data_IF_040066975890
#
_entry.id   IF_040066975890
#
_cell.length_a   1.000
_cell.length_b   1.000
_cell.length_c   1.000
_cell.angle_alpha   90.00
_cell.angle_beta   90.00
_cell.angle_gamma   90.00
#
_symmetry.space_group_name_H-M   'P 1'
#
loop_
_entity.id
_entity.type
_entity.pdbx_description
1 polymer ?
#
# COMPACT_ATOMS: atom_id res chain seq x y z
N UNK A 1 9.33 38.55 -1.03
CA UNK A 1 10.35 37.51 -1.65
C UNK A 1 9.18 36.37 -1.92
N UNK A 2 8.96 36.15 -3.04
CA UNK A 2 8.58 35.67 -3.96
C UNK A 2 8.10 33.93 -3.53
N UNK A 3 6.88 33.61 -3.00
CA UNK A 3 5.94 32.50 -2.83
C UNK A 3 5.92 31.14 -4.41
N UNK A 4 7.33 30.51 -4.64
CA UNK A 4 6.48 29.65 -5.11
C UNK A 4 5.98 28.17 -5.42
N UNK A 5 4.77 28.40 -4.53
CA UNK A 5 4.24 27.45 -4.22
C UNK A 5 2.60 27.34 -5.26
N UNK A 6 2.53 27.57 -6.35
CA UNK A 6 1.53 26.71 -7.42
C UNK A 6 1.96 25.52 -7.76
N UNK A 7 0.87 24.45 -7.75
CA UNK A 7 0.56 23.59 -8.64
C UNK A 7 1.42 22.27 -8.68
N UNK A 8 1.87 21.75 -7.72
CA UNK A 8 2.28 20.32 -7.83
C UNK A 8 0.96 19.87 -8.25
N UNK A 9 0.39 18.72 -9.01
CA UNK A 9 -1.13 18.33 -8.77
C UNK A 9 -0.87 17.74 -7.80
N UNK A 10 -2.23 17.86 -6.58
CA UNK A 10 -2.10 17.78 -5.47
C UNK A 10 -2.79 16.39 -5.87
N UNK A 11 -2.33 15.06 -5.32
CA UNK A 11 -2.29 13.49 -5.19
C UNK A 11 -3.55 13.58 -4.05
N UNK A 12 -4.75 13.49 -4.80
CA UNK A 12 -6.21 13.60 -4.28
C UNK A 12 -6.44 12.37 -3.29
N UNK A 13 -5.50 11.19 -3.66
CA UNK A 13 -5.60 9.89 -2.62
C UNK A 13 -4.53 9.98 -1.35
N UNK A 14 -3.92 11.13 -1.35
CA UNK A 14 -3.13 11.53 -0.48
C UNK A 14 -1.87 9.97 0.22
N UNK A 15 -1.40 9.13 -0.72
CA UNK A 15 -0.75 8.13 -0.82
C UNK A 15 0.31 7.80 -1.58
N UNK A 16 1.50 7.14 -1.38
CA UNK A 16 2.60 7.56 -2.48
C UNK A 16 3.04 5.80 -2.17
N UNK A 17 2.89 5.48 -3.50
CA UNK A 17 3.96 4.08 -3.61
C UNK A 17 4.61 4.30 -4.39
N UNK A 18 5.94 4.07 -3.82
CA UNK A 18 7.15 3.57 -4.60
C UNK A 18 7.56 2.48 -4.63
N UNK A 19 7.39 1.81 -6.00
CA UNK A 19 8.04 0.08 -6.06
C UNK A 19 9.44 -0.31 -6.43
N UNK A 20 9.94 -0.97 -6.03
CA UNK A 20 10.91 -1.69 -6.57
C UNK A 20 10.73 -2.89 -6.92
N UNK A 21 10.57 -2.94 -8.52
CA UNK A 21 10.33 -4.16 -9.29
C UNK A 21 11.98 -4.34 -10.65
N UNK A 22 11.76 -5.04 -10.90
CA UNK A 22 12.67 -5.82 -11.95
C UNK A 22 13.12 -4.44 -12.60
N UNK A 23 12.30 -3.46 -12.98
CA UNK A 23 12.60 -2.10 -14.05
C UNK A 23 13.34 -1.34 -13.01
N UNK A 24 13.04 -1.03 -11.80
CA UNK A 24 14.06 -0.11 -10.84
C UNK A 24 15.18 -0.82 -10.43
N UNK A 25 15.10 -2.25 -10.28
CA UNK A 25 16.30 -3.04 -9.71
C UNK A 25 16.67 -4.16 -10.45
N UNK A 26 17.47 -4.45 -11.67
CA UNK A 26 17.38 -5.54 -12.43
C UNK A 26 17.77 -6.86 -11.43
N UNK A 27 18.72 -6.91 -11.00
CA UNK A 27 18.83 -8.12 -10.14
C UNK A 27 18.02 -8.74 -9.35
N UNK A 28 16.82 -7.94 -9.36
CA UNK A 28 14.86 -8.71 -9.52
C UNK A 28 14.83 -9.84 -10.25
N UNK A 29 15.03 -9.92 -11.27
CA UNK A 29 15.26 -10.74 -12.24
C UNK A 29 15.33 -12.31 -11.90
N UNK A 30 14.53 -13.07 -12.21
CA UNK A 30 14.31 -14.22 -11.72
C UNK A 30 13.69 -14.65 -10.27
N UNK A 31 13.88 -13.30 -9.26
CA UNK A 31 13.95 -13.83 -7.99
C UNK A 31 12.21 -14.10 -7.53
N UNK A 32 11.09 -13.81 -8.52
CA UNK A 32 9.69 -13.62 -8.25
C UNK A 32 9.45 -12.69 -6.72
N UNK A 33 10.32 -11.74 -7.04
CA UNK A 33 9.92 -10.58 -5.60
C UNK A 33 10.05 -8.91 -5.82
N UNK A 34 9.46 -8.48 -5.51
CA UNK A 34 9.48 -6.85 -5.60
C UNK A 34 8.82 -6.25 -3.76
N UNK A 35 9.21 -5.03 -3.85
CA UNK A 35 9.46 -4.64 -2.54
C UNK A 35 8.37 -2.68 -3.16
N UNK A 36 7.46 -2.59 -2.80
CA UNK A 36 6.86 -1.39 -2.66
C UNK A 36 6.63 -1.42 -1.34
N UNK A 37 7.52 0.41 -1.07
CA UNK A 37 7.13 1.01 -0.13
C UNK A 37 5.61 2.20 -0.33
N UNK A 38 4.89 2.21 0.71
CA UNK A 38 3.71 2.95 0.20
C UNK A 38 4.03 4.00 1.93
N UNK A 39 3.68 5.39 1.18
CA UNK A 39 3.61 6.28 2.42
C UNK A 39 2.35 7.41 2.37
N UNK A 40 1.74 7.08 3.35
CA UNK A 40 0.37 7.94 3.39
C UNK A 40 0.64 9.13 3.95
N UNK A 41 -0.17 10.37 3.86
CA UNK A 41 -0.16 11.15 4.36
C UNK A 41 -1.51 10.73 5.31
N UNK A 42 -1.97 11.92 6.28
CA UNK A 42 -3.28 12.20 7.35
C UNK A 42 -4.63 11.87 6.39
N UNK A 43 -5.10 10.86 6.55
CA UNK A 43 -6.28 10.52 5.49
C UNK A 43 -6.08 9.71 4.46
N UNK A 44 -4.97 9.21 4.09
CA UNK A 44 -4.29 8.92 2.95
C UNK A 44 -5.33 7.47 2.59
N UNK A 45 -5.71 7.14 1.49
CA UNK A 45 -5.88 5.78 0.46
C UNK A 45 -5.28 5.77 -0.41
N UNK A 46 -4.80 3.83 -0.21
CA UNK A 46 -4.29 3.30 -1.13
C UNK A 46 -5.57 2.94 -1.73
N UNK A 47 -6.15 2.96 -3.23
CA UNK A 47 -7.55 2.96 -3.29
C UNK A 47 -7.77 1.47 -3.60
N UNK A 48 -8.91 0.86 -3.43
CA UNK A 48 -9.06 -0.69 -3.98
C UNK A 48 -8.60 -1.40 -4.92
N UNK A 49 -7.76 -2.37 -5.01
CA UNK A 49 -6.80 -2.55 -6.18
C UNK A 49 -7.28 -4.05 -5.79
N UNK A 50 -6.12 -5.34 -6.80
CA UNK A 50 -6.12 -6.31 -6.88
C UNK A 50 -4.73 -6.69 -7.21
N UNK A 51 -3.85 -7.81 -7.00
CA UNK A 51 -3.06 -8.21 -7.26
C UNK A 51 -3.17 -9.65 -8.27
N UNK A 52 -2.56 -9.32 -9.66
CA UNK A 52 -3.38 -10.21 -10.75
C UNK A 52 -2.44 -11.59 -10.57
N UNK A 53 -1.03 -11.73 -10.46
CA UNK A 53 -0.28 -12.83 -10.64
C UNK A 53 0.53 -13.05 -8.99
N UNK A 54 0.12 -11.99 -7.97
CA UNK A 54 0.93 -12.49 -6.40
C UNK A 54 0.66 -12.32 -5.68
N UNK A 55 0.58 -12.66 -4.44
CA UNK A 55 0.19 -12.67 -2.58
C UNK A 55 0.82 -11.11 -2.26
N UNK A 56 0.26 -10.25 -1.62
CA UNK A 56 0.89 -9.66 -1.10
C UNK A 56 1.36 -9.31 0.53
N UNK A 57 2.45 -9.56 0.74
CA UNK A 57 2.83 -9.56 2.62
C UNK A 57 2.96 -8.45 3.10
N UNK A 58 1.91 -7.54 4.10
CA UNK A 58 2.58 -6.10 3.89
C UNK A 58 2.67 -6.15 5.66
N UNK A 59 3.61 -4.63 5.88
CA UNK A 59 3.96 -4.21 6.84
C UNK A 59 3.93 -3.13 7.60
N UNK A 60 3.29 -2.58 8.19
CA UNK A 60 3.09 -1.06 9.21
C UNK A 60 4.53 -0.67 9.93
N UNK A 61 5.41 0.21 9.35
CA UNK A 61 6.62 0.28 10.05
C UNK A 61 6.56 1.37 11.01
N UNK A 62 5.28 2.43 10.41
CA UNK A 62 5.15 3.37 11.21
C UNK A 62 3.67 3.85 11.26
N UNK A 63 3.16 4.13 12.58
CA UNK A 63 1.65 4.82 12.71
C UNK A 63 0.63 3.41 12.61
N UNK A 64 -0.41 3.83 12.11
CA UNK A 64 -1.69 2.90 12.80
C UNK A 64 -2.92 2.68 11.23
N UNK A 65 -2.69 1.82 10.38
CA UNK A 65 -3.71 1.47 9.39
C UNK A 65 -4.85 0.93 9.00
N UNK A 66 -5.88 0.94 8.61
CA UNK A 66 -6.74 0.51 8.03
C UNK A 66 -6.37 -0.57 7.13
N UNK A 67 -6.50 -1.60 7.00
CA UNK A 67 -6.84 -2.79 5.82
C UNK A 67 -8.19 -3.37 5.62
N UNK A 68 -8.00 -3.33 4.80
CA UNK A 68 -9.50 -4.19 4.11
C UNK A 68 -9.22 -5.18 2.81
N UNK A 69 -9.90 -6.29 2.67
CA UNK A 69 -9.69 -7.05 1.89
C UNK A 69 -11.41 -7.83 1.31
N UNK A 70 -11.54 -8.46 0.19
CA UNK A 70 -13.40 -8.19 -0.62
C UNK A 70 -13.51 -10.03 -0.58
N UNK A 71 -13.58 -10.85 -0.10
CA UNK A 71 -13.28 -12.31 -0.56
C UNK A 71 -14.47 -12.69 -1.88
N UNK A 72 -13.71 -13.29 -2.67
CA UNK A 72 -14.21 -14.20 -4.59
C UNK A 72 -15.61 -14.55 -3.66
N UNK A 73 -15.95 -15.13 -2.73
CA UNK A 73 -17.09 -15.74 -2.48
C UNK A 73 -17.99 -14.74 -1.40
N UNK A 74 -19.46 -14.54 -1.95
CA UNK A 74 -20.04 -13.56 -1.33
C UNK A 74 -19.72 -12.05 -0.85
N UNK A 75 -18.62 -11.62 -1.91
CA UNK A 75 -18.01 -10.60 -1.60
C UNK A 75 -18.14 -9.99 -0.20
N UNK A 76 -17.60 -10.62 0.83
CA UNK A 76 -17.35 -10.06 2.21
C UNK A 76 -16.14 -9.46 2.43
N UNK A 77 -16.24 -8.21 3.41
CA UNK A 77 -15.30 -7.34 4.02
C UNK A 77 -15.02 -7.87 4.98
N UNK A 78 -13.87 -8.31 4.92
CA UNK A 78 -12.83 -8.14 6.25
C UNK A 78 -11.77 -7.27 6.15
N UNK A 79 -11.82 -6.50 7.63
CA UNK A 79 -11.13 -5.60 7.65
C UNK A 79 -10.60 -5.36 8.98
N UNK A 80 -8.89 -4.88 9.22
CA UNK A 80 -8.58 -4.64 10.22
C UNK A 80 -7.69 -3.75 10.83
N UNK A 81 -7.43 -2.71 11.79
CA UNK A 81 -6.58 -1.94 12.01
C UNK A 81 -5.13 -2.55 12.41
N UNK A 82 -4.39 -2.25 11.91
CA UNK A 82 -2.79 -2.42 11.60
C UNK A 82 -2.13 -1.40 12.85
N UNK A 83 -1.33 -1.99 13.41
CA UNK A 83 -0.39 -0.61 14.47
C UNK A 83 0.84 -0.95 13.92
N UNK A 84 2.03 -0.31 14.50
CA UNK A 84 3.20 -0.46 13.87
C UNK A 84 3.74 -1.30 14.27
N UNK A 85 4.37 -2.28 13.10
CA UNK A 85 4.97 -3.81 13.20
C UNK A 85 4.04 -4.49 13.24
N UNK A 86 2.93 -4.62 13.07
CA UNK A 86 1.32 -5.36 12.75
C UNK A 86 1.79 -5.69 10.99
N UNK A 87 2.11 -7.21 10.71
CA UNK A 87 1.31 -7.93 9.32
C UNK A 87 0.29 -8.16 9.05
N UNK A 88 0.58 -8.26 7.80
CA UNK A 88 -1.28 -8.57 6.58
C UNK A 88 -0.93 -9.35 5.39
N UNK A 89 -1.57 -10.49 5.21
CA UNK A 89 -1.74 -11.20 4.17
C UNK A 89 -2.38 -10.52 3.11
N UNK A 90 -2.70 -10.31 1.99
CA UNK A 90 -3.31 -10.13 0.81
C UNK A 90 -3.45 -11.14 -0.17
N UNK A 91 -4.18 -12.12 0.05
CA UNK A 91 -4.29 -13.39 -1.00
C UNK A 91 -4.29 -12.90 -2.78
N UNK A 92 -3.46 -13.13 -3.24
CA UNK A 92 -3.54 -12.86 -4.80
C UNK A 92 -5.02 -13.00 -5.42
N UNK A 93 -5.10 -11.58 -6.31
CA UNK A 93 -6.43 -11.75 -7.01
C UNK A 93 -7.76 -11.12 -6.36
N UNK A 94 -7.40 -11.21 -4.79
CA UNK A 94 -8.52 -10.12 -4.35
C UNK A 94 -8.39 -9.09 -4.21
N UNK A 95 -9.60 -8.08 -4.02
CA UNK A 95 -9.51 -6.72 -4.10
C UNK A 95 -9.20 -6.55 -2.50
N UNK A 96 -8.48 -5.54 -2.43
CA UNK A 96 -7.69 -4.83 -0.84
C UNK A 96 -7.48 -3.41 -1.03
N UNK A 97 -7.81 -2.91 -0.20
CA UNK A 97 -6.98 -1.41 0.32
C UNK A 97 -6.33 -0.94 1.58
N UNK A 98 -5.78 0.03 1.46
CA UNK A 98 -5.15 0.43 2.85
C UNK A 98 -5.42 2.02 2.93
N UNK A 99 -5.81 2.22 4.23
CA UNK A 99 -6.46 4.02 4.46
C UNK A 99 -6.18 4.19 5.79
N UNK A 100 -5.68 5.17 5.83
CA UNK A 100 -4.77 5.58 7.28
C UNK A 100 -5.86 6.82 7.62
N UNK A 101 -6.69 6.13 8.41
CA UNK A 101 -7.32 6.59 9.47
C UNK A 101 -6.88 7.78 10.70
N UNK A 102 -6.06 8.18 10.56
CA UNK A 102 -5.38 9.14 11.91
C UNK A 102 -5.13 10.58 11.04
N UNK A 103 -4.37 11.19 11.73
CA UNK A 103 -3.66 12.61 11.21
C UNK A 103 -2.82 12.96 11.51
N UNK A 104 -1.63 11.55 12.02
CA UNK A 104 -0.42 11.65 11.68
C UNK A 104 0.42 10.76 9.71
N UNK A 105 1.39 10.65 9.70
CA UNK A 105 1.31 10.55 8.13
C UNK A 105 2.11 9.26 8.65
N UNK A 106 2.12 7.89 8.13
CA UNK A 106 2.33 6.58 7.91
C UNK A 106 3.24 6.12 7.02
N UNK A 107 4.09 5.10 7.36
CA UNK A 107 4.71 4.60 6.34
C UNK A 107 4.61 2.70 6.48
N UNK A 108 4.29 2.33 5.56
CA UNK A 108 4.08 0.69 5.40
C UNK A 108 5.37 -0.04 4.32
N UNK A 109 5.42 -1.06 4.13
CA UNK A 109 6.18 -1.83 3.07
C UNK A 109 5.16 -2.50 2.37
N UNK A 110 5.10 -3.85 1.42
CA UNK A 110 4.83 -5.02 1.53
C UNK A 110 6.28 -5.61 0.55
N UNK A 111 5.69 -7.14 0.61
CA UNK A 111 6.71 -7.99 -0.58
C UNK A 111 5.58 -8.51 -1.21
N UNK A 112 5.75 -8.58 -2.92
CA UNK A 112 5.09 -8.95 -3.32
C UNK A 112 5.49 -10.42 -4.17
N UNK A 113 4.98 -11.84 -4.54
CA UNK A 113 5.49 -12.78 -5.13
C UNK A 113 5.27 -12.76 -6.51
N UNK A 114 5.85 -11.84 -7.26
CA UNK A 114 5.59 -11.73 -8.49
C UNK A 114 6.81 -10.90 -9.02
#
# INVERSE_FOLDING_TARGET
MTSNLCCKPRNKVRSNVTLVNVGKLPGLNTLSISLPRLDFKAFGLNPPHIRPCGTELFVVIEGTLLVGLVTSNLNKLFTKVLDKRDVFVFPIGLIHFQFNIGKTNIVASAGLSS
#
